data_IF_703275829022
#
_entry.id   IF_703275829022
#
_cell.length_a   1.000
_cell.length_b   1.000
_cell.length_c   1.000
_cell.angle_alpha   90.00
_cell.angle_beta   90.00
_cell.angle_gamma   90.00
#
_symmetry.space_group_name_H-M   'P 1'
#
loop_
_entity.id
_entity.type
_entity.pdbx_description
1 polymer ?
#
# COMPACT_ATOMS: atom_id res chain seq x y z
N UNK A 1 5.31 20.02 -7.07
CA UNK A 1 4.46 20.12 -6.27
C UNK A 1 2.91 18.61 -6.48
N UNK A 2 2.51 18.34 -5.12
CA UNK A 2 1.51 17.06 -5.55
C UNK A 2 0.27 18.11 -6.12
N UNK A 3 -0.34 17.69 -7.03
CA UNK A 3 -2.04 18.34 -7.41
C UNK A 3 -2.76 17.41 -6.97
N UNK A 4 -3.78 17.48 -6.50
CA UNK A 4 -4.90 16.84 -5.65
C UNK A 4 -6.32 17.09 -6.78
N UNK A 5 -7.03 15.52 -6.95
CA UNK A 5 -6.50 14.24 -7.00
C UNK A 5 -5.59 14.07 -7.69
N UNK A 6 -4.80 12.94 -7.41
CA UNK A 6 -3.88 12.10 -8.65
C UNK A 6 -3.81 10.70 -7.68
N UNK A 7 -3.26 10.38 -8.54
CA UNK A 7 -2.95 9.01 -8.60
C UNK A 7 -1.67 8.79 -8.12
N UNK A 8 -1.20 7.90 -6.85
CA UNK A 8 0.05 7.73 -6.18
C UNK A 8 0.49 6.15 -6.01
N UNK A 9 0.89 5.92 -6.67
CA UNK A 9 1.56 4.32 -6.07
C UNK A 9 2.11 4.94 -5.09
N UNK A 10 2.09 3.54 -3.70
CA UNK A 10 2.77 3.39 -2.85
C UNK A 10 3.65 1.91 -2.49
N UNK A 11 4.46 1.67 -2.44
CA UNK A 11 5.53 0.62 -2.23
C UNK A 11 5.65 -0.12 -1.19
N UNK A 12 4.88 -1.04 -0.94
CA UNK A 12 5.04 -1.81 0.91
C UNK A 12 5.13 -3.20 0.26
N UNK A 13 6.26 -3.26 1.50
CA UNK A 13 7.13 -4.73 1.71
C UNK A 13 6.85 -5.74 2.90
N UNK A 14 6.82 -6.60 3.08
CA UNK A 14 6.68 -7.56 4.06
C UNK A 14 6.56 -8.99 3.39
N UNK A 15 6.82 -9.77 4.85
CA UNK A 15 6.82 -11.50 4.81
C UNK A 15 6.22 -11.91 3.58
N UNK A 16 6.59 -12.62 3.40
CA UNK A 16 4.98 -12.98 2.42
C UNK A 16 4.22 -14.30 3.41
N UNK A 17 3.35 -13.99 3.43
CA UNK A 17 2.58 -14.69 4.59
C UNK A 17 1.05 -14.76 3.66
N UNK A 18 -0.06 -15.32 4.34
CA UNK A 18 -0.93 -15.53 4.13
C UNK A 18 -2.11 -14.76 4.59
N UNK A 19 -2.51 -13.69 4.06
CA UNK A 19 -3.23 -12.80 4.43
C UNK A 19 -2.91 -11.00 4.15
N UNK A 20 -1.15 -11.09 3.61
CA UNK A 20 -0.58 -9.95 3.74
C UNK A 20 -1.19 -9.01 2.42
N UNK A 21 -1.75 -9.74 1.33
CA UNK A 21 -2.21 -8.72 0.44
C UNK A 21 -3.62 -8.12 0.77
N UNK A 22 -4.38 -9.03 1.26
CA UNK A 22 -5.91 -8.64 1.46
C UNK A 22 -5.73 -7.27 3.14
N UNK A 23 -4.28 -7.91 4.05
CA UNK A 23 -4.65 -6.78 4.90
C UNK A 23 -3.99 -5.63 4.16
N UNK A 24 -3.29 -5.26 3.07
CA UNK A 24 -2.67 -4.20 2.68
C UNK A 24 -3.97 -3.36 1.65
N UNK A 25 -4.71 -4.43 1.29
CA UNK A 25 -5.97 -3.85 0.50
C UNK A 25 -6.73 -3.27 1.41
N UNK A 26 -6.43 -3.89 2.51
CA UNK A 26 -7.79 -2.99 3.67
C UNK A 26 -7.64 -2.18 4.30
N UNK A 27 -6.12 -2.04 4.51
CA UNK A 27 -5.22 -0.45 4.86
C UNK A 27 -5.72 0.41 3.69
N UNK A 28 -5.24 0.71 2.73
CA UNK A 28 -5.80 1.16 1.24
C UNK A 28 -7.13 1.62 1.29
N UNK A 29 -7.87 0.88 1.24
CA UNK A 29 -9.42 1.36 1.07
C UNK A 29 -10.10 2.04 2.43
N UNK A 30 -9.54 2.11 3.21
CA UNK A 30 -9.70 2.67 4.23
C UNK A 30 -9.42 3.91 4.62
N UNK A 31 -8.53 4.60 3.61
CA UNK A 31 -8.32 6.03 3.39
C UNK A 31 -8.64 6.17 2.33
N UNK A 32 -8.56 5.19 1.22
CA UNK A 32 -9.48 5.55 -0.28
C UNK A 32 -10.02 4.90 -0.20
N UNK A 33 -11.90 5.23 -0.08
CA UNK A 33 -12.58 4.19 -0.21
C UNK A 33 -12.85 3.75 -1.77
N UNK A 34 -12.63 4.21 -2.71
CA UNK A 34 -12.70 3.71 -4.39
C UNK A 34 -11.46 2.98 -4.72
N UNK A 35 -10.75 2.18 -3.76
CA UNK A 35 -8.96 1.64 -4.30
C UNK A 35 -9.76 0.46 -4.86
N UNK A 36 -9.17 0.56 -5.70
CA UNK A 36 -9.28 -0.50 -6.59
C UNK A 36 -8.16 -1.40 -6.55
N UNK A 37 -8.32 -3.03 -5.79
CA UNK A 37 -7.39 -4.11 -5.71
C UNK A 37 -7.31 -4.46 -7.25
N UNK A 38 -7.83 -4.81 -8.08
CA UNK A 38 -7.18 -4.95 -9.44
C UNK A 38 -6.22 -4.50 -9.80
N UNK A 39 -5.97 -3.42 -9.50
CA UNK A 39 -4.56 -2.80 -9.56
C UNK A 39 -3.50 -3.19 -9.01
N UNK A 40 -3.44 -3.16 -7.78
CA UNK A 40 -2.48 -4.18 -7.20
C UNK A 40 -1.42 -5.10 -8.14
N UNK A 41 0.10 -4.46 -7.73
CA UNK A 41 0.99 -5.25 -8.24
C UNK A 41 1.69 -6.00 -7.27
N UNK A 42 1.90 -6.68 -7.84
CA UNK A 42 2.51 -8.70 -6.42
C UNK A 42 3.72 -8.63 -7.69
N UNK A 43 4.64 -8.61 -6.65
CA UNK A 43 6.48 -8.95 -7.02
C UNK A 43 6.32 -9.98 -5.66
N UNK A 44 7.21 -11.08 -6.42
CA UNK A 44 7.89 -11.76 -4.71
C UNK A 44 9.49 -11.67 -5.09
N UNK A 45 10.20 -11.52 -4.11
CA UNK A 45 11.46 -11.59 -4.00
C UNK A 45 12.17 -12.88 -4.15
N UNK A 46 13.74 -12.51 -4.77
CA UNK A 46 14.17 -13.33 -5.54
C UNK A 46 13.94 -14.82 -4.39
N UNK A 47 14.27 -14.87 -3.24
CA UNK A 47 14.14 -15.92 -2.40
C UNK A 47 12.63 -16.65 -2.00
N UNK A 48 11.90 -15.36 -2.43
CA UNK A 48 9.99 -16.00 -2.20
C UNK A 48 9.61 -15.86 -1.01
N UNK A 49 10.98 -15.22 0.14
CA UNK A 49 10.53 -14.94 1.53
C UNK A 49 9.73 -13.64 1.61
N UNK A 50 10.17 -12.59 0.99
CA UNK A 50 8.85 -11.90 0.71
C UNK A 50 8.02 -10.77 -0.34
N UNK A 51 7.61 -10.29 -0.05
CA UNK A 51 6.26 -9.96 -1.21
C UNK A 51 6.41 -8.10 -0.94
N UNK A 52 6.95 -7.77 -2.26
CA UNK A 52 6.35 -6.41 -2.72
C UNK A 52 5.44 -5.81 -3.66
N UNK A 53 4.42 -5.10 -2.89
CA UNK A 53 2.86 -4.53 -3.42
C UNK A 53 3.12 -3.63 -3.54
N UNK A 54 2.38 -2.68 -5.31
CA UNK A 54 2.67 -1.49 -5.21
C UNK A 54 0.87 -1.54 -5.27
N UNK A 55 0.56 -0.24 -4.36
CA UNK A 55 -0.95 -0.08 -4.05
C UNK A 55 -0.80 1.76 -4.61
N UNK A 56 -2.00 1.73 -5.76
CA UNK A 56 -1.78 2.67 -6.24
C UNK A 56 -3.46 3.26 -6.25
N UNK A 57 -3.20 4.61 -4.65
CA UNK A 57 -4.12 5.04 -4.24
C UNK A 57 -4.57 6.58 -5.49
N UNK A 58 -5.73 6.66 -4.77
CA UNK A 58 -5.99 8.37 -5.13
C UNK A 58 -6.26 9.15 -4.17
N UNK A 59 -4.56 10.47 -4.55
CA UNK A 59 -4.39 11.09 -3.36
C UNK A 59 -5.26 12.41 -3.07
N UNK A 60 -6.20 12.32 -2.62
CA UNK A 60 -6.67 13.38 -2.37
C UNK A 60 -6.50 14.98 -1.61
N UNK A 61 -5.55 14.13 -0.24
CA UNK A 61 -4.74 15.28 0.03
C UNK A 61 -3.42 15.10 1.02
N UNK A 62 -2.74 15.90 1.23
CA UNK A 62 -1.50 14.97 2.13
C UNK A 62 -1.87 14.89 3.50
N UNK A 63 -2.74 15.38 3.63
CA UNK A 63 -3.47 14.64 5.21
C UNK A 63 -3.63 13.41 5.31
N UNK A 64 -4.27 12.72 3.81
CA UNK A 64 -4.74 11.77 3.90
C UNK A 64 -3.64 10.83 3.27
N UNK A 65 -2.63 11.54 2.78
CA UNK A 65 -1.13 10.77 2.53
C UNK A 65 -0.67 10.52 3.40
N UNK A 66 -0.33 11.39 4.29
CA UNK A 66 0.23 10.98 5.71
C UNK A 66 -0.43 10.04 6.70
N UNK A 67 -1.50 10.14 6.84
CA UNK A 67 -2.30 8.91 7.81
C UNK A 67 -2.16 7.89 7.40
N UNK A 68 -1.87 7.82 5.97
CA UNK A 68 -2.18 6.37 5.16
C UNK A 68 -0.27 6.12 5.16
N UNK A 69 0.56 6.80 5.19
CA UNK A 69 1.97 5.97 5.13
C UNK A 69 2.10 5.72 6.60
N UNK A 70 1.23 6.46 7.62
CA UNK A 70 1.66 6.02 9.13
C UNK A 70 0.77 4.61 9.43
N UNK A 71 -0.32 4.67 8.91
CA UNK A 71 -0.93 3.29 8.91
C UNK A 71 -0.25 1.98 8.37
N UNK A 72 -0.02 2.39 7.11
CA UNK A 72 1.51 1.37 6.37
C UNK A 72 2.43 1.04 7.31
N UNK A 73 3.46 1.86 7.35
CA UNK A 73 4.85 1.43 8.08
C UNK A 73 4.39 1.04 9.60
N UNK A 74 3.38 1.20 10.54
CA UNK A 74 2.90 1.01 11.72
C UNK A 74 2.42 -0.78 11.64
N UNK A 75 2.03 -1.09 10.49
CA UNK A 75 1.37 -2.20 10.29
C UNK A 75 2.63 -3.02 10.43
N UNK A 76 1.65 -4.07 11.85
CA UNK A 76 3.10 -5.32 11.98
C UNK A 76 3.23 -6.35 11.02
N UNK A 77 2.81 -6.37 9.88
CA UNK A 77 2.54 -7.12 8.75
C UNK A 77 3.83 -6.47 7.29
N UNK A 78 4.33 -5.19 7.64
CA UNK A 78 4.91 -4.01 6.76
C UNK A 78 6.53 -4.49 7.20
N UNK A 79 7.82 -4.47 6.69
CA UNK A 79 8.93 -4.30 7.20
C UNK A 79 9.20 -2.83 6.06
N UNK A 80 8.58 -2.71 5.18
CA UNK A 80 9.74 -1.15 3.94
C UNK A 80 8.41 -0.62 3.73
N UNK A 81 8.07 0.46 3.47
CA UNK A 81 7.26 1.36 2.97
C UNK A 81 8.03 2.52 2.05
N UNK A 82 7.90 2.51 0.44
CA UNK A 82 8.53 3.63 -0.04
C UNK A 82 7.65 4.51 -0.76
#
# INVERSE_FOLDING_TARGET
>A
LIEYPSRFPIKVMGARSEGFVAAMVAVARSHDPEFDEATVEIRESRGGNYLGLTLTVTATSRAQLDDLYRALSSHPMVKVVL
#
